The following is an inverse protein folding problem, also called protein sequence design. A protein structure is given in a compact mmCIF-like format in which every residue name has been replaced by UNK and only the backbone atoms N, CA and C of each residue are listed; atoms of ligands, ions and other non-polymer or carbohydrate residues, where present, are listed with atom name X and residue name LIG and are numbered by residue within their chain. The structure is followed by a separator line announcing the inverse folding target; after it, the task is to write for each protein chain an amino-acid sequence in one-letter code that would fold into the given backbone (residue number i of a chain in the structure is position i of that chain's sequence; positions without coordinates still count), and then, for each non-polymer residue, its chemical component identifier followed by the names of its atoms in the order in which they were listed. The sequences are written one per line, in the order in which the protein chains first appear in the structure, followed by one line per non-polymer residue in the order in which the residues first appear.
data_IF_521646065773
#
_entry.id   IF_521646065773
#
_cell.length_a   1.000
_cell.length_b   1.000
_cell.length_c   1.000
_cell.angle_alpha   90.00
_cell.angle_beta   90.00
_cell.angle_gamma   90.00
#
_symmetry.space_group_name_H-M   'P 1'
#
loop_
_entity.id
_entity.type
_entity.pdbx_description
1 polymer ?
#
# COMPACT_ATOMS: atom_id res chain seq x y z
N UNK A 1 -49.62 -9.38 -2.78
CA UNK A 1 -49.30 -10.61 -2.52
C UNK A 1 -47.39 -10.25 -1.88
N UNK A 2 -47.34 -9.70 -0.54
CA UNK A 2 -45.63 -8.91 -0.49
C UNK A 2 -45.25 -10.17 -0.04
N UNK A 3 -43.87 -10.90 -0.91
CA UNK A 3 -43.06 -11.67 -0.52
C UNK A 3 -42.31 -11.39 0.20
N UNK A 4 -42.27 -11.42 1.94
CA UNK A 4 -41.61 -10.97 2.86
C UNK A 4 -40.16 -12.00 2.73
N UNK A 5 -39.09 -11.49 1.80
CA UNK A 5 -37.58 -12.05 2.08
C UNK A 5 -37.57 -12.46 3.54
N UNK A 6 -37.49 -13.52 4.01
CA UNK A 6 -36.30 -13.71 5.09
C UNK A 6 -35.11 -13.16 5.17
N UNK A 7 -34.59 -12.16 5.78
CA UNK A 7 -33.12 -12.05 5.75
C UNK A 7 -32.36 -13.28 6.17
N UNK A 8 -31.60 -13.50 5.30
CA UNK A 8 -30.77 -14.73 6.03
C UNK A 8 -30.15 -14.53 7.14
N UNK A 9 -30.11 -15.73 7.97
CA UNK A 9 -29.97 -15.78 9.25
C UNK A 9 -28.78 -15.21 9.61
N UNK A 10 -28.32 -14.00 10.42
CA UNK A 10 -27.03 -13.53 10.81
C UNK A 10 -25.69 -13.83 10.30
N UNK A 11 -25.76 -15.28 10.30
CA UNK A 11 -24.54 -16.20 10.21
C UNK A 11 -23.98 -16.16 8.73
N UNK A 12 -25.11 -16.19 7.73
CA UNK A 12 -25.11 -16.06 6.70
C UNK A 12 -24.57 -14.79 5.69
N UNK A 13 -23.86 -13.65 6.21
CA UNK A 13 -23.77 -12.42 5.98
C UNK A 13 -22.40 -12.56 5.40
N UNK A 14 -21.93 -11.89 4.53
CA UNK A 14 -20.66 -11.25 4.19
C UNK A 14 -20.99 -9.60 4.43
N UNK A 15 -19.76 -9.77 4.87
CA UNK A 15 -20.30 -7.85 5.40
C UNK A 15 -18.36 -7.55 4.81
N UNK A 16 -19.10 -6.03 4.50
CA UNK A 16 -18.07 -5.10 4.15
C UNK A 16 -17.60 -4.07 5.06
N UNK A 17 -16.63 -4.22 5.65
CA UNK A 17 -15.80 -3.60 7.10
C UNK A 17 -15.75 -1.99 6.18
N UNK A 18 -14.74 -2.13 5.27
CA UNK A 18 -14.00 -1.38 4.66
C UNK A 18 -13.94 -1.03 3.30
N UNK A 19 -14.04 -0.17 2.52
CA UNK A 19 -14.16 -0.05 1.23
C UNK A 19 -13.19 1.71 0.69
N UNK A 20 -11.77 1.22 0.22
CA UNK A 20 -11.03 2.38 0.35
C UNK A 20 -10.68 2.38 -1.66
N UNK A 21 -10.30 3.03 -1.89
CA UNK A 21 -8.94 3.54 -3.44
C UNK A 21 -8.26 4.31 -3.34
N UNK A 22 -7.11 3.79 -3.37
CA UNK A 22 -5.76 4.50 -3.76
C UNK A 22 -5.34 5.09 -4.36
N UNK A 23 -4.67 6.11 -4.76
CA UNK A 23 -4.77 7.33 -5.92
C UNK A 23 -3.11 7.14 -6.65
N UNK A 24 -2.04 6.22 -5.94
CA UNK A 24 -1.03 6.26 -6.38
C UNK A 24 -0.22 4.96 -5.62
N UNK A 25 1.35 4.91 -6.05
CA UNK A 25 2.24 4.32 -4.97
C UNK A 25 1.65 3.77 -3.52
N UNK A 26 1.22 2.46 -3.73
CA UNK A 26 0.87 1.75 -2.30
C UNK A 26 1.47 0.39 -2.02
N UNK A 27 1.57 0.33 -0.32
CA UNK A 27 1.63 -1.29 -0.28
C UNK A 27 1.56 -2.32 -0.97
N UNK A 28 0.40 -2.19 -2.49
CA UNK A 28 0.16 -3.10 -2.44
C UNK A 28 0.65 -3.54 -4.02
N UNK A 29 0.92 -2.59 -4.52
CA UNK A 29 1.19 -2.00 -6.05
C UNK A 29 1.58 -0.43 -6.49
N UNK A 30 2.66 -0.61 -7.24
CA UNK A 30 2.90 0.78 -8.16
C UNK A 30 1.43 1.44 -8.59
N UNK A 31 0.77 0.78 -8.98
CA UNK A 31 -0.65 1.13 -9.27
C UNK A 31 -1.75 1.56 -8.81
N UNK A 32 -3.10 1.83 -9.12
CA UNK A 32 -3.54 2.27 -8.08
C UNK A 32 -4.71 1.16 -7.90
N UNK A 33 -5.39 0.58 -7.01
CA UNK A 33 -5.64 -0.33 -6.41
C UNK A 33 -7.30 0.04 -5.48
N UNK A 34 -7.68 -0.55 -5.50
CA UNK A 34 -9.34 -0.41 -4.54
C UNK A 34 -8.66 -1.53 -3.45
N UNK A 35 -9.29 -1.38 -2.58
CA UNK A 35 -9.27 -2.05 -1.18
C UNK A 35 -10.80 -2.66 -0.40
N UNK A 36 -11.10 -3.65 -0.31
CA UNK A 36 -12.04 -4.14 0.09
C UNK A 36 -11.84 -5.13 1.61
N UNK A 37 -12.19 -4.97 3.12
CA UNK A 37 -11.73 -5.57 3.66
C UNK A 37 -13.50 -6.28 3.95
N UNK A 38 -13.15 -7.21 4.54
CA UNK A 38 -14.85 -8.32 4.31
C UNK A 38 -14.79 -9.22 5.92
N UNK A 39 -15.51 -9.08 6.94
CA UNK A 39 -16.13 -10.23 7.32
C UNK A 39 -16.68 -11.42 6.62
N UNK A 40 -16.43 -12.52 6.56
CA UNK A 40 -17.32 -13.14 5.79
C UNK A 40 -18.06 -14.09 6.09
N UNK A 41 -18.13 -14.38 7.74
CA UNK A 41 -19.26 -15.89 8.68
C UNK A 41 -19.34 -16.71 8.28
N UNK A 42 -20.09 -17.36 7.87
CA UNK A 42 -20.25 -18.84 7.18
C UNK A 42 -19.30 -18.95 5.98
N UNK A 43 -19.52 -18.05 5.05
CA UNK A 43 -19.05 -18.19 3.77
C UNK A 43 -17.60 -18.55 3.82
N UNK A 44 -16.30 -18.38 5.01
CA UNK A 44 -15.65 -19.27 5.18
C UNK A 44 -15.26 -20.58 4.91
N UNK A 45 -16.36 -21.45 5.72
CA UNK A 45 -16.55 -22.95 5.17
C UNK A 45 -17.16 -23.40 4.05
N UNK A 46 -18.07 -22.45 3.39
CA UNK A 46 -18.63 -22.90 1.75
C UNK A 46 -17.71 -22.57 0.47
N UNK A 47 -17.13 -23.91 0.07
CA UNK A 47 -16.42 -24.11 -0.99
C UNK A 47 -17.17 -23.94 -2.12
N UNK A 48 -16.94 -23.09 -3.16
CA UNK A 48 -17.16 -23.37 -4.64
C UNK A 48 -18.03 -24.17 -5.47
N UNK A 49 -17.35 -25.42 -5.22
CA UNK A 49 -17.41 -26.62 -5.58
C UNK A 49 -18.34 -27.69 -4.89
N UNK A 50 -18.74 -27.33 -3.15
CA UNK A 50 -19.84 -27.68 -2.51
C UNK A 50 -21.07 -27.03 -2.87
N UNK A 51 -21.43 -26.21 -3.70
CA UNK A 51 -22.83 -25.37 -4.18
C UNK A 51 -22.81 -25.88 -5.56
N UNK A 52 -24.07 -26.47 -5.60
CA UNK A 52 -24.84 -27.17 -7.14
C UNK A 52 -25.29 -25.60 -7.53
N UNK A 53 -24.48 -25.97 -8.96
CA UNK A 53 -24.92 -24.68 -10.10
C UNK A 53 -24.14 -23.68 -9.91
N UNK A 54 -23.27 -23.07 -8.87
CA UNK A 54 -22.91 -22.57 -8.53
C UNK A 54 -21.46 -21.29 -9.65
N UNK A 55 -20.88 -22.94 -10.23
CA UNK A 55 -19.86 -22.46 -11.27
C UNK A 55 -20.63 -22.45 -12.53
N UNK A 56 -21.28 -22.73 -12.71
CA UNK A 56 -21.94 -22.85 -14.21
C UNK A 56 -22.82 -21.18 -14.14
N UNK A 57 -23.37 -20.93 -13.40
CA UNK A 57 -23.95 -19.61 -13.35
C UNK A 57 -23.12 -18.77 -13.01
N UNK A 58 -21.96 -18.59 -12.75
CA UNK A 58 -21.34 -17.73 -12.04
C UNK A 58 -20.50 -17.31 -14.04
N UNK A 59 -20.03 -18.77 -14.63
CA UNK A 59 -19.35 -18.74 -15.66
C UNK A 59 -20.25 -18.28 -16.81
N UNK A 60 -21.34 -18.92 -16.78
CA UNK A 60 -22.44 -18.19 -17.59
C UNK A 60 -22.42 -16.83 -17.77
N UNK A 61 -22.69 -16.41 -16.40
CA UNK A 61 -22.81 -14.86 -16.19
C UNK A 61 -21.58 -14.02 -16.76
N UNK A 62 -20.05 -14.95 -16.58
CA UNK A 62 -19.10 -13.74 -16.71
C UNK A 62 -18.43 -14.55 -17.45
N UNK A 63 -17.93 -14.91 -18.89
CA UNK A 63 -17.45 -15.75 -19.89
C UNK A 63 -15.84 -15.93 -20.02
N UNK A 64 -15.45 -14.47 -19.55
CA UNK A 64 -14.31 -13.73 -19.29
C UNK A 64 -13.25 -14.09 -18.10
N UNK A 65 -13.95 -14.86 -17.54
CA UNK A 65 -13.39 -15.67 -16.32
C UNK A 65 -12.39 -16.96 -16.60
N UNK A 66 -12.84 -17.29 -18.07
CA UNK A 66 -11.27 -17.73 -18.88
C UNK A 66 -10.54 -17.58 -18.58
N UNK A 67 -10.46 -15.70 -18.72
CA UNK A 67 -9.11 -15.24 -18.94
C UNK A 67 -8.07 -15.53 -17.81
N UNK A 68 -8.90 -15.67 -16.48
CA UNK A 68 -7.96 -15.26 -15.20
C UNK A 68 -6.88 -16.49 -14.92
N UNK A 69 -5.83 -16.02 -15.04
CA UNK A 69 -4.83 -17.06 -14.24
C UNK A 69 -4.80 -17.94 -12.84
N UNK A 70 -5.17 -17.13 -12.25
CA UNK A 70 -5.42 -17.21 -10.30
C UNK A 70 -3.47 -17.50 -10.73
N UNK A 71 -3.14 -18.02 -8.92
CA UNK A 71 -2.28 -18.83 -8.56
C UNK A 71 -1.59 -20.05 -9.69
N UNK A 72 -2.37 -20.85 -10.29
CA UNK A 72 -2.50 -21.57 -11.05
C UNK A 72 -1.20 -21.15 -12.70
N UNK A 73 -1.57 -19.90 -12.98
CA UNK A 73 -0.70 -19.21 -14.27
C UNK A 73 -1.27 -19.24 -15.77
N UNK A 74 -2.51 -20.40 -15.99
CA UNK A 74 -2.34 -20.41 -16.94
C UNK A 74 -4.15 -19.94 -17.30
N UNK A 75 -4.30 -19.82 -18.77
CA UNK A 75 -5.98 -19.45 -19.26
C UNK A 75 -6.47 -20.49 -18.49
N UNK A 76 -7.61 -20.15 -17.86
CA UNK A 76 -8.71 -21.06 -17.22
C UNK A 76 -8.06 -21.11 -15.96
N UNK A 77 -7.02 -21.11 -15.53
CA UNK A 77 -6.39 -21.33 -13.92
C UNK A 77 -7.40 -21.21 -12.74
N UNK A 78 -8.37 -19.68 -12.72
CA UNK A 78 -9.56 -19.48 -11.96
C UNK A 78 -10.67 -20.32 -12.41
N UNK A 79 -11.18 -20.62 -13.57
CA UNK A 79 -12.38 -21.23 -13.30
C UNK A 79 -11.83 -22.80 -12.85
N UNK A 80 -10.75 -23.24 -12.78
CA UNK A 80 -10.33 -24.63 -12.68
C UNK A 80 -10.16 -24.62 -11.33
N UNK A 81 -9.85 -23.61 -10.50
CA UNK A 81 -10.10 -23.18 -9.17
C UNK A 81 -11.49 -23.57 -8.66
N UNK A 82 -12.32 -22.72 -9.53
CA UNK A 82 -13.70 -22.80 -8.95
C UNK A 82 -14.54 -24.09 -8.59
N UNK A 83 -14.33 -24.74 -9.48
CA UNK A 83 -14.47 -26.01 -10.23
C UNK A 83 -13.40 -27.23 -8.97
N UNK A 84 -12.22 -26.93 -8.51
CA UNK A 84 -11.70 -28.30 -7.38
C UNK A 84 -12.18 -27.22 -5.57
N UNK A 85 -12.92 -25.80 -6.25
CA UNK A 85 -13.43 -25.30 -4.32
C UNK A 85 -12.13 -24.18 -4.17
N UNK A 86 -12.62 -22.88 -4.12
CA UNK A 86 -12.59 -22.00 -3.30
C UNK A 86 -13.73 -21.11 -2.81
N UNK A 87 -13.65 -20.24 -1.73
CA UNK A 87 -13.97 -19.44 -1.24
C UNK A 87 -14.25 -17.52 -1.39
N UNK A 88 -15.48 -17.51 -0.69
CA UNK A 88 -15.93 -16.23 -1.45
C UNK A 88 -15.44 -14.80 -1.10
N UNK A 89 -14.15 -14.59 -0.55
CA UNK A 89 -13.43 -13.51 -0.48
C UNK A 89 -12.48 -13.46 -2.10
N UNK A 90 -11.98 -15.00 -2.24
CA UNK A 90 -11.03 -15.00 -3.70
C UNK A 90 -12.10 -14.74 -4.93
N UNK A 91 -13.38 -15.38 -4.49
CA UNK A 91 -14.37 -15.66 -5.72
C UNK A 91 -14.76 -13.55 -6.26
N UNK A 92 -15.15 -12.95 -4.88
CA UNK A 92 -15.06 -11.77 -5.08
C UNK A 92 -14.18 -10.90 -6.02
N UNK A 93 -13.19 -10.95 -5.44
CA UNK A 93 -11.55 -10.13 -5.63
C UNK A 93 -11.79 -10.83 -7.83
N UNK A 94 -12.02 -11.92 -8.02
CA UNK A 94 -12.15 -11.98 -9.50
C UNK A 94 -12.97 -11.74 -10.08
N UNK A 95 -14.20 -11.76 -9.77
CA UNK A 95 -15.74 -10.95 -9.57
C UNK A 95 -15.25 -9.43 -10.40
N UNK A 96 -14.90 -8.88 -8.81
CA UNK A 96 -14.20 -7.61 -9.02
C UNK A 96 -13.83 -7.18 -10.49
N UNK A 97 -12.48 -8.13 -10.88
CA UNK A 97 -11.79 -7.51 -12.28
C UNK A 97 -12.41 -7.88 -13.26
N UNK A 98 -13.12 -8.63 -13.24
CA UNK A 98 -14.07 -9.44 -14.77
C UNK A 98 -15.19 -8.61 -14.94
N UNK A 99 -15.50 -7.74 -13.75
CA UNK A 99 -16.69 -6.39 -14.20
C UNK A 99 -15.97 -5.44 -15.36
N UNK A 100 -14.91 -4.86 -14.34
CA UNK A 100 -14.01 -3.71 -15.01
C UNK A 100 -13.29 -3.98 -16.20
N UNK A 101 -13.19 -5.59 -16.33
CA UNK A 101 -12.79 -5.73 -17.74
C UNK A 101 -13.71 -6.12 -18.84
N UNK A 102 -14.87 -6.36 -18.48
CA UNK A 102 -16.52 -6.81 -19.38
C UNK A 102 -16.62 -4.83 -19.69
N UNK A 103 -16.45 -3.92 -18.95
CA UNK A 103 -16.92 -2.79 -19.56
C UNK A 103 -15.53 -2.38 -20.35
N UNK A 104 -14.35 -2.61 -20.35
CA UNK A 104 -13.46 -2.53 -21.23
C UNK A 104 -11.73 -1.98 -20.46
N UNK A 105 -11.82 -2.13 -19.30
CA UNK A 105 -10.56 -1.94 -18.80
C UNK A 105 -9.65 -3.19 -18.54
N UNK A 106 -8.53 -2.46 -18.69
CA UNK A 106 -7.21 -3.33 -18.74
C UNK A 106 -6.93 -3.71 -17.00
N UNK A 107 -7.62 -4.52 -16.70
CA UNK A 107 -6.93 -4.20 -15.01
C UNK A 107 -6.99 -6.16 -14.54
N UNK A 108 -5.60 -6.50 -14.45
CA UNK A 108 -5.74 -8.03 -14.10
C UNK A 108 -5.21 -8.36 -12.55
N UNK A 109 -4.25 -7.50 -11.68
CA UNK A 109 -3.55 -7.35 -10.84
C UNK A 109 -4.56 -7.66 -9.61
N UNK A 110 -4.63 -8.65 -8.72
CA UNK A 110 -5.87 -8.94 -7.79
C UNK A 110 -4.76 -10.07 -6.54
N UNK A 111 -5.16 -9.66 -4.96
CA UNK A 111 -4.68 -10.04 -4.07
C UNK A 111 -5.74 -9.94 -2.64
N UNK A 112 -6.18 -11.35 -2.29
CA UNK A 112 -6.72 -11.72 -1.34
C UNK A 112 -5.85 -12.57 -0.17
N UNK A 113 -6.22 -11.48 1.23
CA UNK A 113 -5.06 -11.74 2.33
C UNK A 113 -5.91 -12.03 3.42
N UNK A 114 -6.19 -13.08 3.97
CA UNK A 114 -6.86 -13.23 5.59
C UNK A 114 -6.38 -11.82 6.38
N UNK A 115 -7.39 -11.57 7.62
CA UNK A 115 -7.28 -11.02 8.47
C UNK A 115 -6.30 -11.58 9.45
N UNK A 116 -6.04 -10.47 10.79
CA UNK A 116 -5.43 -10.73 12.11
C UNK A 116 -6.96 -11.54 12.79
N UNK A 117 -7.53 -11.73 12.28
CA UNK A 117 -9.23 -12.31 12.91
C UNK A 117 -9.72 -13.23 11.35
N UNK A 118 -10.03 -14.89 12.37
CA UNK A 118 -10.65 -15.45 11.26
C UNK A 118 -11.86 -15.16 11.09
N UNK A 119 -12.21 -15.82 9.60
CA UNK A 119 -13.31 -15.05 8.44
C UNK A 119 -12.74 -13.46 8.26
N UNK A 120 -12.36 -12.76 8.66
CA UNK A 120 -11.59 -11.21 8.44
C UNK A 120 -10.62 -12.00 7.08
N UNK A 121 -11.28 -11.24 5.93
CA UNK A 121 -10.35 -11.03 4.71
C UNK A 121 -9.93 -9.33 3.97
N UNK A 122 -8.44 -9.42 3.42
CA UNK A 122 -8.66 -8.01 2.76
C UNK A 122 -8.27 -8.35 1.57
N UNK A 123 -9.09 -7.46 0.59
CA UNK A 123 -9.03 -7.99 -1.14
C UNK A 123 -8.45 -6.89 -1.67
N UNK A 124 -7.81 -6.83 -2.63
CA UNK A 124 -6.89 -6.26 -3.05
C UNK A 124 -6.80 -6.08 -5.25
N UNK A 125 -7.53 -4.95 -5.58
CA UNK A 125 -7.63 -5.34 -7.14
C UNK A 125 -7.69 -4.42 -7.38
N UNK A 126 -6.77 -4.08 -8.43
CA UNK A 126 -6.33 -2.71 -9.77
C UNK A 126 -7.65 -2.20 -10.42
N UNK A 127 -7.48 -1.19 -10.19
CA UNK A 127 -8.66 -0.42 -10.95
C UNK A 127 -7.92 0.94 -11.93
N UNK A 128 -8.67 1.49 -12.88
CA UNK A 128 -8.40 2.11 -14.09
C UNK A 128 -8.78 3.37 -13.54
N UNK A 129 -10.26 3.64 -12.90
CA UNK A 129 -10.97 4.87 -12.59
C UNK A 129 -11.43 4.57 -11.45
N UNK A 130 -11.25 5.19 -10.37
CA UNK A 130 -11.58 5.46 -8.60
C UNK A 130 -12.66 4.92 -8.45
N UNK A 131 -14.02 5.26 -9.23
CA UNK A 131 -15.08 5.25 -8.56
C UNK A 131 -15.56 3.59 -9.27
N UNK A 132 -15.50 3.34 -10.52
CA UNK A 132 -15.40 1.90 -10.64
C UNK A 132 -15.36 1.44 -9.83
N UNK A 133 -13.71 1.10 -9.89
CA UNK A 133 -13.06 0.07 -9.01
C UNK A 133 -14.02 -0.01 -7.64
N UNK A 134 -14.78 1.22 -6.94
CA UNK A 134 -15.12 1.18 -5.86
C UNK A 134 -16.36 0.10 -6.14
N UNK A 135 -17.01 0.65 -6.74
CA UNK A 135 -18.53 -0.11 -7.43
C UNK A 135 -18.60 -1.21 -7.34
N UNK A 136 -17.59 -1.31 -8.51
CA UNK A 136 -17.44 -3.12 -8.81
C UNK A 136 -16.64 -3.52 -8.00
N UNK A 137 -16.77 -3.02 -6.76
CA UNK A 137 -16.01 -3.99 -5.05
C UNK A 137 -17.38 -4.40 -4.82
N UNK A 138 -18.50 -3.68 -4.87
CA UNK A 138 -20.03 -3.41 -4.13
C UNK A 138 -20.60 -4.49 -4.79
N UNK A 139 -20.97 -4.69 -6.03
CA UNK A 139 -21.23 -5.04 -7.17
C UNK A 139 -21.04 -6.75 -7.31
N UNK A 140 -19.67 -6.58 -7.11
CA UNK A 140 -18.88 -8.29 -7.33
C UNK A 140 -19.10 -9.03 -5.88
N UNK A 141 -19.53 -8.65 -4.53
CA UNK A 141 -19.65 -9.26 -3.47
C UNK A 141 -21.22 -9.36 -3.93
N UNK A 142 -22.39 -8.25 -4.22
CA UNK A 142 -23.76 -8.63 -4.99
C UNK A 142 -24.00 -10.20 -5.51
N UNK A 143 -22.93 -9.96 -6.76
CA UNK A 143 -23.13 -11.23 -7.99
C UNK A 143 -22.59 -12.25 -7.57
N UNK A 144 -21.63 -12.32 -6.28
CA UNK A 144 -20.87 -13.64 -5.85
C UNK A 144 -22.25 -14.12 -5.24
N UNK A 145 -22.96 -12.81 -3.84
CA UNK A 145 -24.12 -13.83 -3.29
C UNK A 145 -25.40 -14.26 -3.96
N UNK A 146 -25.72 -13.62 -4.90
CA UNK A 146 -26.47 -13.91 -6.09
C UNK A 146 -26.31 -15.47 -6.71
N UNK A 147 -24.90 -15.53 -6.68
CA UNK A 147 -24.40 -17.16 -7.42
C UNK A 147 -24.95 -18.22 -6.25
N UNK A 148 -24.20 -17.89 -4.65
CA UNK A 148 -24.76 -18.69 -3.68
C UNK A 148 -25.65 -18.94 -3.15
N UNK A 149 -26.88 -17.95 -3.50
CA UNK A 149 -28.61 -18.37 -3.33
C UNK A 149 -29.19 -18.98 -4.75
N UNK A 150 -28.23 -18.87 -5.69
CA UNK A 150 -28.57 -19.62 -6.90
C UNK A 150 -29.40 -18.62 -7.59
N UNK A 151 -29.25 -17.64 -7.50
CA UNK A 151 -30.38 -16.44 -8.37
C UNK A 151 -29.66 -15.72 -9.00
N UNK A 152 -28.29 -16.00 -9.44
CA UNK A 152 -27.55 -15.22 -10.30
C UNK A 152 -28.05 -15.90 -11.63
N UNK A 153 -28.64 -14.69 -12.92
CA UNK A 153 -29.15 -15.01 -14.16
C UNK A 153 -27.99 -14.16 -14.86
N UNK A 154 -27.50 -12.61 -14.45
CA UNK A 154 -26.67 -12.32 -15.56
C UNK A 154 -26.37 -10.92 -14.87
N UNK A 155 -25.20 -10.69 -15.44
CA UNK A 155 -24.15 -9.14 -14.88
C UNK A 155 -24.53 -7.92 -15.93
N UNK A 156 -25.26 -8.19 -17.12
CA UNK A 156 -24.94 -6.89 -17.87
C UNK A 156 -26.11 -5.23 -16.96
N UNK A 157 -26.73 -4.93 -16.11
CA UNK A 157 -27.07 -4.60 -15.35
C UNK A 157 -26.03 -3.59 -14.81
N UNK A 158 -24.60 -4.77 -14.04
CA UNK A 158 -23.66 -4.13 -13.48
C UNK A 158 -23.04 -3.54 -14.19
N UNK A 159 -22.50 -4.13 -15.30
CA UNK A 159 -21.70 -4.02 -16.51
C UNK A 159 -22.42 -1.84 -16.99
N UNK A 160 -23.42 -2.66 -17.29
CA UNK A 160 -23.82 -1.09 -17.71
C UNK A 160 -23.85 0.12 -16.79
N UNK A 161 -24.23 -0.39 -15.63
CA UNK A 161 -23.85 0.89 -14.85
C UNK A 161 -22.74 1.33 -14.46
N UNK A 162 -21.51 0.45 -14.16
CA UNK A 162 -20.44 0.75 -14.63
C UNK A 162 -19.58 1.48 -15.71
N UNK A 163 -20.20 1.23 -16.91
CA UNK A 163 -19.93 2.09 -18.22
C UNK A 163 -20.12 3.45 -17.90
N UNK A 164 -21.52 3.76 -17.41
CA UNK A 164 -21.62 5.22 -17.47
C UNK A 164 -20.80 5.64 -16.09
N UNK A 165 -20.81 5.53 -14.85
CA UNK A 165 -19.88 5.74 -13.94
C UNK A 165 -18.44 6.19 -14.68
N UNK A 166 -17.90 5.29 -15.88
CA UNK A 166 -16.84 5.14 -16.46
C UNK A 166 -16.88 6.60 -17.36
N UNK A 167 -18.00 6.94 -17.89
CA UNK A 167 -18.12 8.38 -18.55
C UNK A 167 -18.32 9.80 -17.69
N UNK A 168 -18.00 9.50 -16.55
CA UNK A 168 -18.02 10.63 -15.40
C UNK A 168 -16.53 11.00 -14.99
N UNK A 169 -16.03 12.35 -14.66
CA UNK A 169 -14.41 12.62 -14.31
C UNK A 169 -13.91 11.89 -13.80
N UNK A 170 -13.34 11.11 -13.66
CA UNK A 170 -11.99 10.31 -12.64
C UNK A 170 -11.83 11.02 -11.47
N UNK A 171 -11.16 10.63 -10.68
CA UNK A 171 -10.59 11.61 -9.43
C UNK A 171 -9.34 11.59 -10.54
N UNK A 172 -8.68 13.14 -10.27
CA UNK A 172 -7.20 13.09 -10.15
C UNK A 172 -6.08 12.59 -9.93
N UNK A 173 -5.36 11.90 -11.09
CA UNK A 173 -4.12 11.37 -10.30
C UNK A 173 -3.40 12.28 -9.70
N UNK A 174 -2.84 12.19 -8.38
CA UNK A 174 -2.00 12.59 -7.98
C UNK A 174 -0.38 13.56 -8.78
N UNK A 175 -0.63 14.77 -8.37
CA UNK A 175 0.71 15.65 -9.26
C UNK A 175 1.80 15.94 -8.44
N UNK A 176 1.51 16.73 -7.18
CA UNK A 176 1.93 17.01 -6.03
C UNK A 176 3.09 16.46 -6.24
N UNK A 177 4.46 17.28 -6.16
CA UNK A 177 5.59 17.44 -6.34
C UNK A 177 5.91 17.88 -4.50
N UNK A 178 6.87 17.06 -3.74
CA UNK A 178 7.32 17.76 -2.34
C UNK A 178 8.98 17.46 -1.96
N UNK A 179 9.73 17.93 -1.46
CA UNK A 179 10.99 18.18 -0.87
C UNK A 179 10.98 16.48 -0.50
N UNK A 180 10.27 16.15 0.27
CA UNK A 180 10.34 15.30 1.50
C UNK A 180 9.32 14.88 1.98
N UNK A 181 8.92 13.37 1.72
CA UNK A 181 8.08 12.31 2.92
C UNK A 181 9.03 11.54 4.10
N UNK A 182 8.60 11.91 5.15
CA UNK A 182 8.65 11.49 6.58
C UNK A 182 7.80 10.19 6.88
N UNK A 183 8.17 8.78 7.44
CA UNK A 183 7.67 7.67 7.73
C UNK A 183 8.80 7.05 8.65
N UNK A 184 8.00 6.47 9.59
CA UNK A 184 8.77 5.49 10.93
C UNK A 184 7.32 5.02 11.80
N UNK A 185 7.98 4.46 12.62
CA UNK A 185 6.76 3.93 14.27
C UNK A 185 6.39 5.07 15.01
N UNK A 186 7.78 5.88 15.45
CA UNK A 186 7.52 7.29 16.03
C UNK A 186 8.31 8.62 15.36
N UNK A 187 8.30 9.65 16.04
CA UNK A 187 9.25 10.37 15.59
C UNK A 187 9.16 11.18 14.45
N UNK A 188 8.02 10.90 13.52
CA UNK A 188 7.61 11.63 12.43
C UNK A 188 7.55 12.70 12.46
N UNK A 189 6.60 13.52 12.94
CA UNK A 189 6.30 14.67 12.86
C UNK A 189 7.02 15.87 13.61
N UNK A 190 8.27 15.42 14.37
CA UNK A 190 9.09 16.06 15.12
C UNK A 190 10.23 15.94 13.75
N UNK A 191 10.34 15.12 13.57
CA UNK A 191 11.42 14.74 12.19
C UNK A 191 11.23 15.66 11.08
N UNK A 192 9.67 15.92 10.66
CA UNK A 192 9.26 16.94 9.67
C UNK A 192 9.57 18.10 10.32
N UNK A 193 8.86 18.70 11.56
CA UNK A 193 9.20 19.62 11.85
C UNK A 193 10.93 20.26 11.94
N UNK A 194 11.62 19.23 12.23
CA UNK A 194 13.03 19.88 12.38
C UNK A 194 13.79 20.25 11.13
N UNK A 195 13.06 19.28 10.35
CA UNK A 195 13.96 18.98 8.94
C UNK A 195 13.15 20.60 8.57
N UNK A 196 11.64 21.23 8.33
CA UNK A 196 11.59 22.62 8.36
C UNK A 196 12.19 23.92 9.17
N UNK A 197 12.39 23.72 9.99
CA UNK A 197 13.24 24.30 10.32
C UNK A 197 14.14 24.84 10.33
N UNK A 198 15.36 23.89 9.22
CA UNK A 198 16.49 24.00 8.97
C UNK A 198 16.34 24.30 7.68
N UNK A 199 15.23 24.12 6.38
CA UNK A 199 14.88 24.69 5.16
C UNK A 199 15.03 26.42 5.66
N UNK A 200 15.64 26.89 4.28
CA UNK A 200 15.65 28.33 4.17
C UNK A 200 14.82 28.71 3.14
N UNK A 201 14.09 27.71 2.41
CA UNK A 201 12.65 28.03 1.37
C UNK A 201 11.63 27.46 1.84
N UNK A 202 10.72 28.66 1.96
CA UNK A 202 9.24 28.81 2.80
C UNK A 202 8.46 27.80 1.45
N UNK A 203 8.66 27.83 0.41
CA UNK A 203 7.88 27.03 0.12
C UNK A 203 8.43 25.08 -0.14
N UNK A 204 9.24 25.13 0.29
CA UNK A 204 9.45 23.12 0.41
C UNK A 204 7.97 22.60 1.31
N UNK A 205 7.49 21.71 0.51
CA UNK A 205 6.50 20.49 1.49
C UNK A 205 7.80 19.65 1.83
N UNK A 206 7.78 19.40 3.20
CA UNK A 206 7.93 18.56 3.67
C UNK A 206 6.81 17.68 4.45
N UNK A 207 6.24 16.34 3.99
CA UNK A 207 5.24 15.64 4.64
C UNK A 207 5.52 14.70 5.52
N UNK A 208 4.53 14.71 7.02
CA UNK A 208 5.28 13.58 7.36
C UNK A 208 3.92 12.21 6.95
N UNK A 209 3.66 11.28 6.71
CA UNK A 209 2.85 9.87 6.29
C UNK A 209 3.53 9.07 7.54
N UNK A 210 2.08 8.70 8.22
CA UNK A 210 1.79 7.97 9.08
C UNK A 210 1.95 6.36 8.49
N UNK A 211 2.74 5.17 8.98
CA UNK A 211 2.19 3.57 8.11
C UNK A 211 0.95 3.28 8.00
N UNK A 212 -0.16 3.85 9.40
CA UNK A 212 -0.98 3.29 8.88
C UNK A 212 -1.89 4.53 7.92
N UNK A 213 -1.69 5.61 7.47
CA UNK A 213 -1.88 6.45 6.58
C UNK A 213 -1.50 5.52 4.94
N UNK A 214 -0.38 5.05 4.74
CA UNK A 214 0.15 4.47 3.90
C UNK A 214 -0.40 3.35 3.62
N UNK A 215 -0.86 2.95 4.64
CA UNK A 215 -1.25 0.99 4.23
C UNK A 215 -2.88 1.09 3.94
N UNK A 216 -3.55 1.99 4.37
CA UNK A 216 -4.95 2.98 3.86
C UNK A 216 -5.05 3.61 2.87
N UNK A 217 -4.13 4.04 2.28
CA UNK A 217 -4.43 5.41 1.39
C UNK A 217 -3.41 5.59 0.28
N UNK A 218 -1.83 4.77 0.92
CA UNK A 218 -0.82 4.86 -0.10
C UNK A 218 -0.26 6.42 0.30
N UNK A 219 0.65 6.54 -0.88
CA UNK A 219 1.21 7.89 -0.71
C UNK A 219 0.07 9.49 -1.16
N UNK A 220 0.16 10.12 -0.34
CA UNK A 220 -0.61 11.28 -0.13
C UNK A 220 0.14 12.50 -1.46
N UNK A 221 0.91 12.05 -2.60
CA UNK A 221 1.69 12.87 -3.00
C UNK A 221 2.30 11.82 -4.21
N UNK A 222 3.03 12.54 -5.73
CA UNK A 222 3.08 11.63 -6.79
C UNK A 222 4.91 10.93 -6.61
N UNK A 223 5.04 12.45 -6.08
CA UNK A 223 6.51 12.23 -6.12
C UNK A 223 7.60 13.03 -5.14
N UNK A 224 8.54 12.65 -5.04
CA UNK A 224 9.63 13.71 -4.03
C UNK A 224 11.07 13.46 -4.35
N UNK A 225 11.86 14.28 -3.36
CA UNK A 225 13.51 14.58 -4.32
C UNK A 225 13.70 14.03 -2.97
N UNK A 226 13.33 13.40 -1.65
CA UNK A 226 13.92 12.61 -1.16
C UNK A 226 12.73 11.95 -0.13
N UNK A 227 13.12 11.05 0.63
CA UNK A 227 12.37 10.40 1.66
C UNK A 227 13.42 9.93 3.11
N UNK A 228 12.93 10.41 4.50
CA UNK A 228 13.22 9.44 5.31
C UNK A 228 12.37 8.92 5.83
N UNK A 229 13.02 8.05 6.14
CA UNK A 229 12.48 6.49 7.03
C UNK A 229 13.07 6.28 8.36
N UNK A 230 12.38 6.47 9.61
CA UNK A 230 13.11 7.04 10.40
C UNK A 230 13.61 5.29 11.31
N UNK A 231 12.35 4.31 11.46
CA UNK A 231 12.73 2.92 11.77
C UNK A 231 11.07 2.16 10.43
N UNK A 232 11.28 0.68 11.49
CA UNK A 232 10.30 0.23 10.86
C UNK A 232 9.29 -0.30 12.20
N UNK A 233 9.14 -0.10 13.56
CA UNK A 233 8.89 -0.47 14.27
C UNK A 233 7.51 0.31 14.62
N UNK A 234 6.55 -0.74 13.58
CA UNK A 234 5.58 -0.15 13.67
C UNK A 234 4.51 -0.19 14.29
N UNK A 235 3.68 0.69 15.06
CA UNK A 235 2.46 0.31 16.32
C UNK A 235 1.28 1.05 16.30
N UNK A 236 1.13 1.64 14.75
CA UNK A 236 -0.62 2.34 14.55
C UNK A 236 -1.03 1.58 12.89
N UNK A 237 -0.67 0.31 13.06
CA UNK A 237 -1.10 -0.54 11.56
C UNK A 237 -1.66 -2.27 12.37
N UNK A 238 -2.16 -2.95 12.24
CA UNK A 238 -2.63 -4.00 12.76
C UNK A 238 -1.48 -4.74 12.78
N UNK A 239 -1.39 -6.19 13.59
CA UNK A 239 -0.69 -7.09 14.33
C UNK A 239 0.58 -7.84 12.72
N UNK A 240 -0.19 -8.17 12.10
CA UNK A 240 0.24 -8.94 10.86
C UNK A 240 1.58 -8.46 10.09
N UNK A 241 1.22 -6.44 9.71
CA UNK A 241 1.93 -5.46 9.50
C UNK A 241 2.59 -4.84 10.37
N UNK A 242 2.74 -4.94 11.63
CA UNK A 242 4.15 -5.23 12.30
C UNK A 242 5.37 -6.02 12.42
N UNK A 243 4.78 -7.51 11.49
CA UNK A 243 6.00 -8.34 11.55
C UNK A 243 7.12 -7.71 10.20
N UNK A 244 8.38 -7.78 10.58
CA UNK A 244 9.51 -7.25 10.54
C UNK A 244 9.40 -7.01 9.05
N UNK A 245 9.30 -8.14 8.20
CA UNK A 245 9.28 -7.99 6.90
C UNK A 245 8.35 -7.12 6.05
N UNK A 246 7.07 -7.40 6.62
CA UNK A 246 5.65 -6.17 5.72
C UNK A 246 6.16 -5.20 6.68
N UNK A 247 6.90 -5.00 8.00
CA UNK A 247 7.09 -3.56 8.28
C UNK A 247 7.48 -2.64 7.30
N UNK A 248 8.72 -3.42 6.90
CA UNK A 248 10.03 -2.83 6.22
C UNK A 248 9.22 -2.81 4.90
N UNK A 249 8.06 -3.36 4.52
CA UNK A 249 7.81 -3.22 2.86
C UNK A 249 6.69 -1.96 3.39
N UNK A 250 6.51 -1.73 3.89
CA UNK A 250 4.90 -0.16 4.21
C UNK A 250 6.23 0.77 4.10
N UNK A 251 7.09 0.68 5.03
CA UNK A 251 7.96 2.15 4.73
C UNK A 251 8.29 2.47 3.88
N UNK A 252 8.84 1.72 3.02
CA UNK A 252 9.46 1.43 1.67
C UNK A 252 8.92 2.13 0.42
N UNK A 253 7.16 2.04 0.89
CA UNK A 253 6.05 2.86 -0.42
C UNK A 253 6.71 4.49 -0.41
N UNK A 254 7.71 4.89 0.68
CA UNK A 254 8.01 5.78 0.24
C UNK A 254 9.18 6.23 -0.60
N UNK A 255 10.10 5.25 -0.63
CA UNK A 255 11.22 5.39 -1.52
C UNK A 255 10.83 4.94 -2.78
N UNK A 256 9.82 4.15 -3.34
CA UNK A 256 8.71 4.81 -4.57
C UNK A 256 8.74 5.97 -5.09
N UNK A 257 8.61 6.82 -4.52
CA UNK A 257 7.71 8.17 -4.75
C UNK A 257 9.29 8.82 -5.05
N UNK A 258 10.67 9.00 -4.33
CA UNK A 258 11.67 9.49 -4.67
C UNK A 258 11.77 9.51 -6.01
N UNK A 259 12.12 10.64 -7.03
CA UNK A 259 12.85 10.75 -8.14
C UNK A 259 14.22 9.66 -8.25
N UNK A 260 14.33 9.23 -9.22
CA UNK A 260 15.76 8.48 -9.75
C UNK A 260 16.64 9.48 -9.24
N UNK A 261 17.49 8.87 -8.81
CA UNK A 261 19.14 9.62 -8.06
C UNK A 261 18.74 10.45 -7.09
N UNK A 262 17.33 10.58 -6.52
CA UNK A 262 16.97 11.23 -5.35
C UNK A 262 17.23 10.79 -4.24
N UNK A 263 17.48 11.12 -2.79
CA UNK A 263 17.84 10.51 -1.52
C UNK A 263 17.17 9.67 -0.77
N UNK A 264 17.34 8.97 -0.38
CA UNK A 264 16.89 8.10 0.88
C UNK A 264 17.11 8.14 2.42
N UNK A 265 17.16 8.54 2.60
CA UNK A 265 17.74 9.10 4.54
C UNK A 265 16.65 7.66 5.52
N UNK A 266 18.10 6.82 6.33
CA UNK A 266 17.33 5.63 6.69
C UNK A 266 18.49 4.99 7.42
N UNK A 267 18.12 4.22 8.56
CA UNK A 267 18.73 3.64 9.76
C UNK A 267 20.01 3.07 9.25
N UNK A 268 21.33 3.56 10.13
CA UNK A 268 22.03 2.38 9.91
C UNK A 268 21.75 0.66 10.29
N UNK A 269 22.40 -0.48 9.46
CA UNK A 269 22.38 -1.71 9.57
C UNK A 269 21.05 -2.10 8.97
N UNK A 270 19.83 -0.85 8.98
CA UNK A 270 18.68 -1.26 8.55
C UNK A 270 18.44 -1.89 6.85
N UNK A 271 19.17 -3.04 6.59
CA UNK A 271 19.69 -3.17 5.24
C UNK A 271 18.91 -3.55 4.03
N UNK A 272 17.58 -4.33 4.67
CA UNK A 272 16.31 -4.48 3.51
C UNK A 272 15.68 -2.90 3.18
N UNK A 273 15.85 -2.08 3.43
CA UNK A 273 15.53 -0.73 4.01
C UNK A 273 16.38 -0.10 2.55
N UNK A 274 17.91 0.03 3.45
CA UNK A 274 18.72 0.44 1.98
C UNK A 274 18.92 -0.13 1.30
N UNK A 275 18.96 -1.48 0.74
CA UNK A 275 19.12 -2.18 -0.56
C UNK A 275 17.80 -1.70 -1.27
N UNK A 276 16.63 -2.05 -0.95
CA UNK A 276 15.34 -1.68 -1.05
C UNK A 276 15.45 -0.48 -2.33
N UNK A 277 16.13 0.46 -1.63
CA UNK A 277 15.96 1.65 -2.06
C UNK A 277 17.19 2.26 -3.10
N UNK A 278 17.93 1.53 -3.04
CA UNK A 278 18.95 1.08 -4.00
C UNK A 278 18.60 0.97 -5.10
N UNK A 279 17.73 -0.57 -5.09
CA UNK A 279 17.26 -1.56 -5.86
C UNK A 279 16.41 -0.55 -7.08
N UNK A 280 15.40 0.68 -6.31
CA UNK A 280 14.61 1.47 -6.75
C UNK A 280 15.27 2.59 -7.36
N UNK A 281 16.44 2.52 -7.16
CA UNK A 281 17.51 4.03 -8.57
C UNK A 281 17.52 5.27 -7.28
N UNK A 282 17.68 4.89 -5.79
CA UNK A 282 18.06 6.25 -5.40
C UNK A 282 19.19 5.99 -4.48
N UNK A 283 19.32 7.42 -4.46
CA UNK A 283 21.03 7.08 -3.39
C UNK A 283 20.40 7.19 -2.06
N UNK A 284 21.13 6.67 -0.94
CA UNK A 284 21.23 6.88 0.27
C UNK A 284 22.44 7.51 1.17
N UNK A 285 21.08 7.86 1.89
CA UNK A 285 22.27 8.36 3.47
C UNK A 285 21.24 7.66 4.93
N UNK A 286 22.69 7.38 5.60
CA UNK A 286 22.52 6.48 6.79
C UNK A 286 22.76 6.97 8.02
N UNK A 287 21.65 6.96 9.01
CA UNK A 287 22.02 8.00 10.46
C UNK A 287 21.94 6.37 11.17
N UNK A 288 22.68 6.62 12.86
CA UNK A 288 22.68 6.52 13.79
C UNK A 288 22.79 7.31 15.43
N UNK A 289 21.94 6.72 16.44
CA UNK A 289 21.75 7.76 17.05
C UNK A 289 22.97 7.59 18.14
N UNK A 290 24.14 6.86 17.81
CA UNK A 290 24.98 6.39 18.79
C UNK A 290 26.20 6.77 17.37
N UNK A 291 27.55 6.08 17.95
CA UNK A 291 28.63 5.97 16.76
C UNK A 291 28.84 4.49 16.13
N UNK A 292 27.58 3.61 16.67
CA UNK A 292 27.47 2.36 15.93
C UNK A 292 27.04 1.96 14.01
N UNK A 293 27.90 2.87 13.24
CA UNK A 293 28.27 2.67 12.16
C UNK A 293 28.79 1.54 11.32
N UNK A 294 28.29 0.65 10.42
CA UNK A 294 29.61 -0.46 9.92
C UNK A 294 29.69 0.12 9.13
N UNK A 295 31.05 -0.21 8.74
CA UNK A 295 31.74 0.21 7.15
C UNK A 295 30.98 -0.50 6.21
N UNK A 296 29.70 -1.22 6.16
CA UNK A 296 29.10 -1.53 5.18
C UNK A 296 28.58 -0.38 5.45
N UNK A 297 27.76 0.66 5.96
CA UNK A 297 26.99 1.49 5.79
C UNK A 297 27.82 2.70 5.37
N UNK A 298 29.00 3.13 5.65
CA UNK A 298 29.74 4.49 5.16
C UNK A 298 30.00 3.89 3.43
N UNK A 299 30.14 2.73 3.53
CA UNK A 299 30.98 2.26 1.78
C UNK A 299 29.52 2.80 0.91
N UNK A 300 28.48 2.65 1.48
CA UNK A 300 27.05 2.19 0.62
C UNK A 300 26.56 3.78 0.82
N UNK A 301 26.47 4.39 1.35
CA UNK A 301 25.74 5.92 1.84
C UNK A 301 26.57 6.87 1.48
N UNK A 302 25.84 7.91 0.86
CA UNK A 302 26.53 8.98 0.06
C UNK A 302 26.83 10.31 1.51
N UNK A 303 25.86 10.25 2.52
CA UNK A 303 26.73 10.46 3.98
C UNK A 303 25.74 9.66 5.00
N UNK A 304 26.92 9.87 6.31
CA UNK A 304 26.26 9.51 7.19
C UNK A 304 26.21 10.11 8.41
N UNK A 305 24.97 10.21 9.41
CA UNK A 305 25.31 10.69 10.55
C UNK A 305 25.32 10.23 11.61
N UNK A 306 25.48 10.67 12.87
CA UNK A 306 25.78 9.71 14.28
C UNK A 306 26.24 10.38 15.18
N UNK A 307 25.63 10.11 16.41
CA UNK A 307 26.55 10.92 17.47
C UNK A 307 27.23 10.59 18.37
N UNK A 308 28.23 11.55 18.87
CA UNK A 308 29.50 11.02 19.33
C UNK A 308 29.88 12.87 20.40
N UNK A 309 29.58 12.01 21.62
CA UNK A 309 30.03 12.93 22.53
C UNK A 309 28.85 13.90 23.11
N UNK A 310 27.67 13.05 22.78
CA UNK A 310 26.46 14.24 22.89
C UNK A 310 25.96 15.05 21.83
N UNK A 311 26.70 14.86 20.52
CA UNK A 311 26.11 16.41 19.53
C UNK A 311 26.32 15.23 18.11
N UNK A 312 25.43 16.10 17.20
CA UNK A 312 25.17 14.90 16.04
C UNK A 312 26.08 15.44 15.15
N UNK A 313 27.14 14.38 14.49
CA UNK A 313 27.92 14.95 13.62
C UNK A 313 27.47 14.11 12.20
N UNK A 314 27.62 14.80 11.17
CA UNK A 314 27.38 14.50 9.62
C UNK A 314 28.86 14.13 8.70
N UNK A 315 28.81 12.94 8.27
CA UNK A 315 30.05 12.55 7.42
C UNK A 315 29.77 12.08 6.10
N UNK A 316 30.97 12.60 5.21
CA UNK A 316 30.56 12.21 3.94
C UNK A 316 30.49 13.40 2.80
N UNK A 317 29.64 14.26 3.03
CA UNK A 317 29.55 15.95 2.44
C UNK A 317 30.56 16.93 2.70
N UNK A 318 32.17 15.99 2.31
CA UNK A 318 32.87 16.78 2.99
C UNK A 318 34.09 16.51 3.99
N UNK A 319 34.33 17.61 4.69
CA UNK A 319 34.93 17.71 5.98
C UNK A 319 33.75 17.57 6.65
N UNK A 320 34.00 16.51 8.06
CA UNK A 320 32.87 16.36 9.00
C UNK A 320 32.11 17.53 9.77
N UNK A 321 30.96 17.52 9.79
CA UNK A 321 30.00 18.39 9.90
C UNK A 321 29.65 18.32 11.68
N UNK A 322 29.81 19.52 12.41
CA UNK A 322 29.14 19.15 13.66
C UNK A 322 27.71 20.16 13.36
N UNK A 323 26.43 19.59 14.01
CA UNK A 323 25.44 19.80 13.55
C UNK A 323 24.97 20.15 14.95
N UNK A 324 25.75 20.40 16.16
CA UNK A 324 25.10 20.68 17.44
C UNK A 324 24.78 19.79 18.73
N UNK A 325 24.65 20.18 19.57
CA UNK A 325 24.51 18.89 20.89
C UNK A 325 23.03 18.52 20.73
N UNK A 326 22.60 17.36 20.92
CA UNK A 326 21.37 16.50 20.85
C UNK A 326 20.59 17.00 22.25
N UNK A 327 19.62 17.26 21.75
CA UNK A 327 18.05 18.15 22.69
C UNK A 327 17.64 16.91 23.35
N UNK A 328 17.72 16.71 24.60
CA UNK A 328 17.26 15.20 25.38
C UNK A 328 15.75 15.48 25.61
N UNK A 329 15.30 16.51 25.79
CA UNK A 329 14.08 16.30 25.03
C UNK A 329 13.15 16.26 23.71
N UNK A 330 13.96 15.69 22.99
CA UNK A 330 13.33 14.99 21.60
C UNK A 330 13.68 14.01 20.85
N UNK A 331 13.63 13.13 20.50
CA UNK A 331 14.07 11.90 20.08
C UNK A 331 15.07 12.02 19.03
N UNK A 332 16.34 11.32 19.75
CA UNK A 332 17.66 11.20 18.81
C UNK A 332 17.21 11.13 17.58
N UNK A 333 16.31 10.07 17.45
CA UNK A 333 16.48 10.17 15.60
C UNK A 333 15.65 10.73 14.78
N UNK A 334 14.83 11.16 15.02
CA UNK A 334 13.95 12.31 14.34
C UNK A 334 15.48 13.63 14.34
N UNK A 335 16.25 14.13 15.58
CA UNK A 335 17.20 15.50 15.12
C UNK A 335 18.21 14.70 14.58
N UNK A 336 18.69 13.62 14.57
CA UNK A 336 20.10 12.91 13.37
C UNK A 336 19.36 13.22 12.27
N UNK A 337 18.24 12.23 11.78
CA UNK A 337 17.56 11.74 10.24
C UNK A 337 17.36 13.73 9.91
N UNK A 338 16.57 14.57 10.49
CA UNK A 338 16.65 15.39 10.09
C UNK A 338 17.80 16.55 9.57
N UNK A 339 18.89 16.00 10.49
CA UNK A 339 20.33 17.02 9.81
C UNK A 339 20.88 16.36 9.05
N UNK A 340 20.73 15.12 8.74
CA UNK A 340 21.31 14.11 7.94
C UNK A 340 20.41 14.74 6.31
N UNK A 341 19.23 14.90 6.57
CA UNK A 341 18.55 15.08 5.30
C UNK A 341 19.08 16.31 4.45
N UNK A 342 19.37 17.47 5.54
CA UNK A 342 19.80 18.51 5.53
C UNK A 342 20.85 19.02 4.70
N UNK A 343 21.40 18.51 5.40
CA UNK A 343 22.85 18.13 4.86
C UNK A 343 22.96 17.38 3.90
N UNK A 344 21.90 17.01 3.31
CA UNK A 344 22.45 16.01 1.62
C UNK A 344 21.94 17.30 0.84
N UNK A 345 20.72 17.91 1.26
CA UNK A 345 20.10 19.11 -0.05
C UNK A 345 21.36 20.00 -0.03
N UNK A 346 22.55 20.03 0.17
CA UNK A 346 23.73 21.22 0.22
C UNK A 346 24.14 20.62 -1.13
N UNK A 347 25.01 21.25 -2.16
CA UNK A 347 25.35 21.16 -3.11
C UNK A 347 26.22 20.24 -3.92
N UNK A 348 27.63 19.69 -2.33
CA UNK A 348 28.79 19.63 -1.93
C UNK A 348 28.39 17.71 -2.00
N UNK A 349 27.00 17.60 -1.24
CA UNK A 349 26.38 16.44 -1.55
C UNK A 349 25.49 16.02 -2.23
N UNK A 350 25.09 16.96 -3.41
CA UNK A 350 24.20 16.71 -4.28
C UNK A 350 24.68 16.24 -5.68
N UNK A 351 26.10 15.93 -5.68
CA UNK A 351 26.47 15.88 -7.18
C UNK A 351 27.03 14.11 -7.07
#
# INVERSE_FOLDING_TARGET
MTTSVTPPAAAMEIRMTMLHATRGKNFWSLRPVTRMDLAVGAYDDISSAAVPGFVDSLVGAMPGLVEHRCSIGERGGFVLRLRRGTYAPHIIEHVALELQTMMGHDVGFGKTRGGDVEGEYTLVFEHEHEQVGLRAAALALQTVQQAFDGVLEAVDAAVTELKAIAETPDTPRLHHRVLCGVTGGSGRAEAQRLLRERLADDGALVIDVSPSFLLQAGLPYARSEMAIILDAELTDVPPRYQEAERATQLVNVLADAVDRDGMVVCPAKAWEIQDYARESGCRIAVFATDDDVTGRDSRRARAVALVRDGRIVVQGCGDDEDHGPLDPTLPATSQVAAALAHATLSVECGR
#
